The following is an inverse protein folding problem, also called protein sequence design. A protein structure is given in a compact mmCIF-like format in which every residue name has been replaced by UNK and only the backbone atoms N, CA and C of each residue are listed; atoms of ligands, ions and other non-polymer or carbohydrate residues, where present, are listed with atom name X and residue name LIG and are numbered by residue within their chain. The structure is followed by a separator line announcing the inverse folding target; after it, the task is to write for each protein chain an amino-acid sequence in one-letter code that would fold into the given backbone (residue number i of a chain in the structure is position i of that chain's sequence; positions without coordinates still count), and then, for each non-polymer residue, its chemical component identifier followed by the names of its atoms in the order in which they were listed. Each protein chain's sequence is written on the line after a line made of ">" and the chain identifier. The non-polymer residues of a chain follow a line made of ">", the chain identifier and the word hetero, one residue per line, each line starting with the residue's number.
data_IF_668420219175
#
_entry.id   IF_668420219175
#
_cell.length_a   1.000
_cell.length_b   1.000
_cell.length_c   1.000
_cell.angle_alpha   90.00
_cell.angle_beta   90.00
_cell.angle_gamma   90.00
#
_symmetry.space_group_name_H-M   'P 1'
#
loop_
_entity.id
_entity.type
_entity.pdbx_description
1 polymer ?
#
# COMPACT_ATOMS: atom_id res chain seq x y z
N UNK A 1 -5.96 4.31 29.57
CA UNK A 1 -7.72 4.16 29.32
C UNK A 1 -7.96 4.18 28.09
N UNK A 2 -7.47 5.64 27.20
CA UNK A 2 -7.82 6.03 25.76
C UNK A 2 -7.64 5.07 24.80
N UNK A 3 -6.20 4.75 24.93
CA UNK A 3 -5.81 3.57 23.76
C UNK A 3 -6.53 2.32 23.33
N UNK A 4 -7.20 1.62 24.33
CA UNK A 4 -7.51 0.80 24.70
C UNK A 4 -9.13 0.45 24.51
N UNK A 5 -9.87 1.83 24.44
CA UNK A 5 -10.66 2.28 24.36
C UNK A 5 -11.20 2.63 22.86
N UNK A 6 -9.81 3.03 22.05
CA UNK A 6 -10.12 3.18 20.54
C UNK A 6 -9.71 2.19 19.63
N UNK A 7 -9.20 0.92 20.34
CA UNK A 7 -9.15 -0.26 19.80
C UNK A 7 -10.51 -1.36 19.38
N UNK A 8 -10.65 -1.00 20.94
CA UNK A 8 -12.18 -1.45 20.87
C UNK A 8 -13.31 -0.98 20.20
N UNK A 9 -13.71 0.23 19.87
CA UNK A 9 -13.87 0.96 19.15
C UNK A 9 -14.10 0.15 17.43
N UNK A 10 -12.61 0.74 17.15
CA UNK A 10 -12.50 -0.09 15.75
C UNK A 10 -12.40 -1.03 15.62
N UNK A 11 -12.57 -1.85 16.60
CA UNK A 11 -12.41 -3.28 16.32
C UNK A 11 -13.99 -4.33 15.56
N UNK A 12 -15.12 -3.60 16.69
CA UNK A 12 -16.42 -3.39 16.73
C UNK A 12 -17.25 -3.01 15.10
N UNK A 13 -16.20 -1.86 15.02
CA UNK A 13 -16.80 -1.25 13.48
C UNK A 13 -16.14 -2.39 12.15
N UNK A 14 -15.08 -2.65 12.36
CA UNK A 14 -14.41 -3.30 11.14
C UNK A 14 -15.09 -4.75 11.14
N UNK A 15 -15.20 -5.30 11.89
CA UNK A 15 -16.32 -7.10 12.48
C UNK A 15 -17.46 -6.44 12.07
N UNK A 16 -18.62 -5.67 12.13
CA UNK A 16 -19.47 -5.68 11.59
C UNK A 16 -19.74 -4.75 10.09
N UNK A 17 -18.54 -4.36 9.59
CA UNK A 17 -18.90 -4.36 8.16
C UNK A 17 -17.89 -5.82 7.16
N UNK A 18 -17.18 -6.66 8.04
CA UNK A 18 -17.35 -7.97 7.22
C UNK A 18 -18.15 -8.93 7.29
N UNK A 19 -19.09 -9.04 8.72
CA UNK A 19 -19.98 -9.32 8.94
C UNK A 19 -21.39 -9.20 7.83
N UNK A 20 -21.12 -8.40 7.83
CA UNK A 20 -22.48 -7.57 6.89
C UNK A 20 -21.77 -7.69 5.33
N UNK A 21 -20.59 -8.50 5.24
CA UNK A 21 -20.25 -8.63 3.54
C UNK A 21 -19.90 -7.14 2.78
N UNK A 22 -19.63 -6.34 3.52
CA UNK A 22 -19.34 -4.97 3.05
C UNK A 22 -17.66 -4.58 2.76
N UNK A 23 -17.23 -5.57 3.63
CA UNK A 23 -15.30 -5.78 3.43
C UNK A 23 -14.94 -7.22 3.64
N UNK A 24 -14.06 -7.50 2.58
CA UNK A 24 -13.34 -8.98 2.59
C UNK A 24 -12.12 -8.68 3.75
N UNK A 25 -11.55 -9.44 4.62
CA UNK A 25 -10.29 -9.47 4.82
C UNK A 25 -9.55 -10.64 4.66
N UNK A 26 -8.45 -10.22 3.85
CA UNK A 26 -7.52 -11.25 3.52
C UNK A 26 -6.15 -10.87 4.23
N UNK A 27 -5.34 -11.90 5.14
CA UNK A 27 -4.21 -11.86 5.24
C UNK A 27 -3.02 -11.87 4.29
N UNK A 28 -2.19 -10.58 4.42
CA UNK A 28 -1.30 -10.41 2.76
C UNK A 28 0.21 -10.18 4.04
N UNK A 29 0.68 -11.37 3.71
CA UNK A 29 2.44 -11.24 4.30
C UNK A 29 2.64 -9.49 4.09
N UNK A 30 3.95 -9.32 5.16
CA UNK A 30 4.46 -8.09 5.46
C UNK A 30 5.19 -8.10 3.49
N UNK A 31 5.49 -8.81 3.53
CA UNK A 31 6.35 -8.83 1.92
C UNK A 31 6.00 -8.42 1.18
N UNK A 32 4.52 -8.74 1.14
CA UNK A 32 3.58 -7.96 -0.11
C UNK A 32 2.61 -6.79 -0.14
N UNK A 33 2.40 -6.39 1.67
CA UNK A 33 1.75 -5.65 1.82
C UNK A 33 2.03 -3.96 1.15
N UNK A 34 1.48 -3.67 -0.33
CA UNK A 34 1.59 -2.64 -0.86
C UNK A 34 1.05 -1.19 -0.29
N UNK A 35 0.32 -1.58 0.83
CA UNK A 35 0.26 -0.55 1.62
C UNK A 35 1.00 0.05 2.25
N UNK A 36 2.20 -0.60 2.80
CA UNK A 36 3.12 -0.24 3.75
C UNK A 36 4.31 1.12 2.82
N UNK A 37 3.75 1.45 1.53
CA UNK A 37 4.44 2.40 0.65
C UNK A 37 3.80 3.66 1.10
N UNK A 38 3.18 3.40 1.72
CA UNK A 38 2.36 4.95 1.96
C UNK A 38 2.10 4.82 3.12
N UNK A 39 2.83 4.35 3.99
CA UNK A 39 2.04 4.12 5.48
C UNK A 39 3.75 4.04 6.63
N UNK A 40 4.72 3.95 5.93
CA UNK A 40 5.96 3.47 6.77
C UNK A 40 7.02 4.12 6.09
N UNK A 41 8.15 4.59 6.67
CA UNK A 41 9.28 4.48 5.89
C UNK A 41 9.95 3.52 6.00
N UNK A 42 10.55 3.00 5.06
CA UNK A 42 11.08 2.04 3.80
C UNK A 42 12.39 1.97 3.78
N UNK A 43 13.24 0.78 4.34
CA UNK A 43 14.46 0.75 3.24
C UNK A 43 14.67 1.01 1.91
N UNK A 44 15.26 1.13 1.06
CA UNK A 44 15.55 1.48 -0.04
C UNK A 44 15.21 0.37 -1.02
N UNK A 45 15.46 -1.16 -0.70
CA UNK A 45 15.50 -2.20 -1.61
C UNK A 45 13.64 -2.00 -1.41
N UNK A 46 13.51 -2.43 0.04
CA UNK A 46 12.02 -2.56 -0.08
C UNK A 46 11.07 -1.88 -1.09
N UNK A 47 11.24 -0.39 -0.63
CA UNK A 47 10.60 0.47 -1.09
C UNK A 47 10.70 0.40 -2.90
N UNK A 48 11.44 0.13 -3.58
CA UNK A 48 11.86 -0.27 -4.58
C UNK A 48 10.85 -1.60 -5.56
N UNK A 49 10.97 -2.39 -4.64
CA UNK A 49 10.58 -3.76 -4.90
C UNK A 49 8.85 -3.40 -4.54
N UNK A 50 8.31 -2.77 -3.67
CA UNK A 50 6.56 -2.63 -3.48
C UNK A 50 6.48 -1.54 -4.72
N UNK A 51 6.77 -0.45 -5.01
CA UNK A 51 6.94 0.34 -6.50
C UNK A 51 6.94 -0.55 -7.32
N UNK A 52 7.79 -1.62 -7.57
CA UNK A 52 7.68 -2.40 -8.82
C UNK A 52 6.63 -3.21 -8.92
N UNK A 53 5.80 -3.56 -8.20
CA UNK A 53 4.77 -4.93 -7.48
C UNK A 53 3.56 -3.81 -7.80
N UNK A 54 3.40 -2.50 -7.63
CA UNK A 54 2.36 -1.76 -7.88
C UNK A 54 2.40 -1.60 -9.38
N UNK A 55 3.12 -2.05 -9.86
CA UNK A 55 3.36 -1.38 -11.51
C UNK A 55 3.59 -0.12 -11.94
N UNK A 56 4.48 0.47 -10.92
CA UNK A 56 5.00 1.77 -11.25
C UNK A 56 6.60 1.23 -11.75
N UNK A 57 7.01 2.72 -12.41
CA UNK A 57 8.64 1.98 -13.05
C UNK A 57 9.26 3.58 -12.31
N UNK A 58 10.52 3.15 -11.96
CA UNK A 58 11.22 4.12 -12.04
C UNK A 58 12.26 4.64 -12.90
N UNK A 59 12.13 5.38 -13.72
CA UNK A 59 12.69 6.05 -14.76
C UNK A 59 13.63 7.26 -14.64
N UNK A 60 14.93 6.75 -15.25
CA UNK A 60 16.03 7.42 -15.09
C UNK A 60 15.70 8.73 -16.01
N UNK A 61 16.48 9.87 -15.67
CA UNK A 61 16.32 11.29 -16.47
C UNK A 61 16.05 10.91 -18.17
N UNK A 62 16.83 9.90 -18.60
CA UNK A 62 17.15 9.79 -20.08
C UNK A 62 16.09 8.96 -20.20
N UNK A 63 15.29 8.14 -19.61
CA UNK A 63 13.99 7.27 -20.23
C UNK A 63 12.58 8.09 -19.76
N UNK A 64 12.65 9.19 -19.01
CA UNK A 64 11.91 10.16 -18.99
C UNK A 64 11.68 11.08 -20.28
N UNK A 65 13.14 11.15 -20.56
CA UNK A 65 13.56 12.40 -22.02
C UNK A 65 12.98 11.37 -23.21
N UNK A 66 12.99 10.33 -23.46
CA UNK A 66 12.98 9.03 -24.48
C UNK A 66 11.05 8.95 -24.47
N UNK A 67 10.31 9.10 -23.60
CA UNK A 67 9.46 9.07 -23.47
C UNK A 67 8.43 10.40 -23.68
N UNK A 68 9.22 11.47 -23.69
CA UNK A 68 8.62 12.56 -23.80
C UNK A 68 8.60 13.25 -25.04
N UNK A 69 9.75 12.60 -25.73
CA UNK A 69 9.58 12.55 -27.08
C UNK A 69 9.77 11.70 -28.00
N UNK A 70 8.51 10.75 -27.45
CA UNK A 70 7.99 9.99 -28.76
C UNK A 70 7.08 10.64 -29.53
N UNK A 71 7.05 10.55 -30.84
CA UNK A 71 5.83 11.31 -31.52
C UNK A 71 4.47 10.44 -31.49
N UNK A 72 3.44 10.90 -31.46
CA UNK A 72 1.89 10.42 -31.00
C UNK A 72 1.66 9.90 -32.52
#
# INVERSE_FOLDING_TARGET
>A
HSHTKHIDVRYHFIKEKVEKGIVELFFVRFEYQLADLFTKALPVERFKYLVRRLGMRCLTPAELEALANEPA
#
